data_IF_611805331630
#
_entry.id   IF_611805331630
#
_cell.length_a   1.000
_cell.length_b   1.000
_cell.length_c   1.000
_cell.angle_alpha   90.00
_cell.angle_beta   90.00
_cell.angle_gamma   90.00
#
_symmetry.space_group_name_H-M   'P 1'
#
loop_
_entity.id
_entity.type
_entity.pdbx_description
1 polymer ?
#
# COMPACT_ATOMS: atom_id res chain seq x y z
N UNK A 1 -12.82 -19.36 16.54
CA UNK A 1 -12.47 -18.18 16.25
C UNK A 1 -11.47 -17.57 15.31
N UNK A 2 -11.74 -17.24 13.94
CA UNK A 2 -11.00 -16.76 13.08
C UNK A 2 -9.94 -15.30 13.60
N UNK A 3 -8.82 -15.70 13.89
CA UNK A 3 -8.19 -14.56 14.07
C UNK A 3 -8.31 -14.03 13.06
N UNK A 4 -8.32 -12.48 13.03
CA UNK A 4 -8.48 -11.32 12.15
C UNK A 4 -7.06 -11.60 11.56
N UNK A 5 -7.06 -11.26 10.44
CA UNK A 5 -5.64 -11.80 9.32
C UNK A 5 -5.31 -10.27 9.53
N UNK A 6 -3.80 -9.99 10.04
CA UNK A 6 -3.26 -8.24 10.33
C UNK A 6 -2.98 -8.39 8.41
N UNK A 7 -3.48 -6.56 8.18
CA UNK A 7 -3.23 -6.00 6.81
C UNK A 7 -2.43 -5.03 6.95
N UNK A 8 -1.59 -5.25 5.92
CA UNK A 8 -0.24 -4.39 5.07
C UNK A 8 -1.04 -3.04 4.68
N UNK A 9 -0.64 -2.03 4.97
CA UNK A 9 -1.07 -0.95 3.70
C UNK A 9 0.62 -0.82 2.81
N UNK A 10 0.73 -0.82 1.88
CA UNK A 10 1.61 -0.92 0.96
C UNK A 10 1.53 0.92 0.56
N UNK A 11 2.62 2.00 0.74
CA UNK A 11 2.73 3.05 0.27
C UNK A 11 3.82 3.53 -0.18
N UNK A 12 4.29 4.47 -1.24
CA UNK A 12 5.54 4.76 -1.38
C UNK A 12 5.10 6.18 -2.75
N UNK A 13 6.88 6.29 -2.81
CA UNK A 13 6.94 6.98 -4.48
C UNK A 13 6.47 7.21 -5.76
N UNK A 14 5.74 7.41 -6.63
CA UNK A 14 5.64 7.12 -7.67
C UNK A 14 6.63 7.33 -8.86
N UNK A 15 7.74 7.78 -8.53
CA UNK A 15 9.11 7.16 -9.13
C UNK A 15 9.84 6.22 -8.85
N UNK A 16 9.49 5.26 -7.76
CA UNK A 16 10.68 4.67 -6.92
C UNK A 16 10.88 3.19 -8.39
N UNK A 17 12.18 3.46 -7.96
CA UNK A 17 13.09 2.16 -8.39
C UNK A 17 12.76 0.67 -8.38
N UNK A 18 13.24 -0.16 -9.49
CA UNK A 18 13.33 -1.38 -8.37
C UNK A 18 14.33 -2.09 -7.78
N UNK A 19 15.45 -1.00 -7.80
CA UNK A 19 16.44 -0.91 -6.83
C UNK A 19 16.06 -0.88 -5.04
N UNK A 20 15.41 0.62 -5.46
CA UNK A 20 14.97 1.07 -4.12
C UNK A 20 13.40 0.14 -3.70
N UNK A 21 12.88 -0.54 -4.36
CA UNK A 21 11.87 -1.16 -3.77
C UNK A 21 12.56 -2.61 -2.94
N UNK A 22 13.38 -3.40 -4.16
CA UNK A 22 14.00 -4.59 -3.47
C UNK A 22 14.48 -4.28 -2.18
N UNK A 23 15.49 -3.16 -1.77
CA UNK A 23 16.04 -2.32 -0.88
C UNK A 23 15.06 -2.31 0.45
N UNK A 24 13.85 -1.99 0.20
CA UNK A 24 13.48 -1.20 0.91
C UNK A 24 11.82 -1.78 1.45
N UNK A 25 11.36 -2.48 0.21
CA UNK A 25 9.81 -2.92 0.64
C UNK A 25 9.99 -4.80 0.64
N UNK A 26 10.83 -5.11 -0.33
CA UNK A 26 11.12 -6.95 -0.48
C UNK A 26 11.04 -7.19 0.96
N UNK A 27 11.70 -7.42 1.98
CA UNK A 27 12.32 -7.99 3.17
C UNK A 27 10.82 -8.00 3.74
N UNK A 28 10.40 -6.82 3.92
CA UNK A 28 9.07 -6.57 4.79
C UNK A 28 7.62 -6.97 4.09
N UNK A 29 7.92 -7.42 2.57
CA UNK A 29 6.79 -8.10 2.22
C UNK A 29 6.35 -9.54 2.05
N UNK A 30 8.13 -10.15 2.51
CA UNK A 30 8.58 -11.42 2.34
C UNK A 30 8.11 -11.83 3.69
N UNK A 31 8.29 -10.64 4.98
CA UNK A 31 8.12 -11.08 6.04
C UNK A 31 6.58 -11.68 6.34
N UNK A 32 5.63 -10.21 5.68
CA UNK A 32 4.58 -10.51 5.82
C UNK A 32 3.46 -11.69 5.30
N UNK A 33 4.13 -11.95 4.05
CA UNK A 33 3.64 -13.15 3.00
C UNK A 33 3.64 -14.38 4.42
N UNK A 34 4.84 -14.62 5.26
CA UNK A 34 5.62 -15.84 5.87
C UNK A 34 4.21 -15.61 7.04
N UNK A 35 4.10 -14.64 7.29
CA UNK A 35 3.51 -14.47 8.79
C UNK A 35 1.51 -14.65 8.17
N UNK A 36 1.52 -15.23 6.90
CA UNK A 36 0.24 -15.25 6.03
C UNK A 36 -0.59 -13.69 6.62
N UNK A 37 0.06 -12.53 6.00
CA UNK A 37 -1.00 -11.16 6.46
C UNK A 37 -1.51 -10.84 4.99
N UNK A 38 -2.36 -9.97 5.04
CA UNK A 38 -3.32 -9.43 3.65
C UNK A 38 -2.08 -8.08 3.43
N UNK A 39 -2.72 -7.40 2.46
CA UNK A 39 -2.38 -6.42 1.52
C UNK A 39 -3.20 -5.31 1.18
N UNK A 40 -3.12 -4.26 1.45
CA UNK A 40 -3.78 -3.29 0.93
C UNK A 40 -2.77 -2.03 -0.30
N UNK A 41 -2.83 -2.11 -1.32
CA UNK A 41 -2.46 -0.89 -2.29
C UNK A 41 -2.95 -0.23 -3.19
N UNK A 42 -2.46 1.10 -3.24
CA UNK A 42 -2.85 2.20 -4.27
C UNK A 42 -2.81 1.40 -5.95
N UNK A 43 -3.58 2.43 -6.51
CA UNK A 43 -3.03 1.90 -7.81
C UNK A 43 -2.50 3.06 -8.78
N UNK A 44 -1.41 3.61 -8.27
CA UNK A 44 -0.16 4.53 -8.54
C UNK A 44 0.30 3.87 -9.49
N UNK A 45 1.48 4.69 -9.94
CA UNK A 45 2.80 4.36 -10.72
C UNK A 45 4.04 3.93 -9.34
N UNK A 46 4.95 3.50 -9.69
CA UNK A 46 6.21 3.45 -8.96
C UNK A 46 5.16 2.49 -7.40
N UNK A 47 5.43 2.64 -6.15
CA UNK A 47 5.86 1.72 -5.41
C UNK A 47 4.19 0.71 -5.53
N UNK A 48 3.35 1.20 -5.80
CA UNK A 48 2.06 0.55 -6.11
C UNK A 48 2.06 -0.58 -7.02
N UNK A 49 2.51 -0.24 -8.43
CA UNK A 49 2.62 -0.99 -9.21
C UNK A 49 3.75 -1.83 -9.29
N UNK A 50 5.16 -1.71 -8.87
CA UNK A 50 5.71 -2.60 -8.21
C UNK A 50 5.23 -3.56 -7.34
N UNK A 51 4.42 -3.47 -6.07
CA UNK A 51 4.29 -4.13 -4.74
C UNK A 51 3.04 -5.16 -5.77
N UNK A 52 2.07 -4.29 -6.56
CA UNK A 52 1.05 -5.39 -7.33
C UNK A 52 1.54 -6.68 -8.13
N UNK A 53 2.62 -6.06 -8.95
CA UNK A 53 3.56 -6.91 -9.79
C UNK A 53 4.41 -7.94 -8.46
N UNK A 54 5.03 -7.62 -7.50
CA UNK A 54 5.51 -8.25 -6.85
C UNK A 54 4.50 -9.41 -5.85
N UNK A 55 3.54 -9.26 -5.47
CA UNK A 55 2.39 -9.77 -4.73
C UNK A 55 1.70 -10.95 -5.49
N UNK A 56 1.43 -10.69 -7.09
CA UNK A 56 0.83 -11.60 -8.20
C UNK A 56 1.46 -12.72 -8.20
N UNK A 57 1.07 -13.99 -7.71
CA UNK A 57 1.01 -15.08 -7.54
C UNK A 57 1.87 -15.64 -6.51
N UNK A 58 2.05 -14.66 -5.88
CA UNK A 58 2.57 -15.53 -4.54
C UNK A 58 1.54 -14.96 -3.33
N UNK A 59 0.27 -14.29 -3.04
CA UNK A 59 -0.96 -14.38 -2.18
C UNK A 59 -2.07 -13.85 -3.61
N UNK A 60 -3.37 -14.14 -2.91
CA UNK A 60 -4.84 -13.65 -2.86
C UNK A 60 -5.34 -12.69 -1.84
N UNK A 61 -4.49 -12.58 -1.06
CA UNK A 61 -5.27 -11.60 0.05
C UNK A 61 -4.52 -10.03 -0.14
N UNK A 62 -4.84 -9.89 -1.20
CA UNK A 62 -4.51 -8.44 -1.56
C UNK A 62 -5.89 -7.36 -2.47
N UNK A 63 -6.04 -6.21 -2.11
CA UNK A 63 -6.94 -5.30 -2.69
C UNK A 63 -6.67 -4.45 -3.20
N UNK A 64 -6.47 -3.69 -4.28
CA UNK A 64 -6.22 -2.38 -4.73
C UNK A 64 -7.17 -1.60 -4.98
N UNK A 65 -7.04 -0.51 -4.12
CA UNK A 65 -7.74 0.69 -4.03
C UNK A 65 -7.35 1.68 -4.99
N UNK A 66 -8.61 2.19 -5.57
CA UNK A 66 -8.38 3.31 -6.44
C UNK A 66 -9.39 4.33 -6.20
N UNK A 67 -9.39 5.47 -7.04
CA UNK A 67 -9.89 6.75 -7.45
C UNK A 67 -11.17 6.41 -8.11
N UNK A 68 -12.22 6.80 -8.32
CA UNK A 68 -13.55 6.76 -8.96
C UNK A 68 -14.13 5.24 -9.65
N UNK A 69 -14.10 5.44 -10.66
CA UNK A 69 -15.02 4.15 -11.61
C UNK A 69 -14.05 3.09 -11.69
N UNK A 70 -12.75 3.62 -12.17
CA UNK A 70 -12.05 2.23 -12.68
C UNK A 70 -10.39 2.82 -11.79
N UNK A 71 -9.92 1.32 -11.65
CA UNK A 71 -8.55 1.71 -11.47
C UNK A 71 -7.30 2.69 -12.51
N UNK A 72 -6.32 2.70 -12.11
CA UNK A 72 -5.27 3.78 -13.60
C UNK A 72 -4.38 2.35 -13.72
N UNK A 73 -4.24 1.38 -12.52
CA UNK A 73 -3.74 0.22 -13.02
C UNK A 73 -4.09 -0.69 -11.60
N UNK A 74 -4.17 -2.17 -12.40
CA UNK A 74 -4.39 -3.56 -11.17
C UNK A 74 -3.42 -4.55 -12.14
N UNK A 75 -2.84 -5.24 -11.01
CA UNK A 75 -2.14 -6.56 -11.73
C UNK A 75 -2.96 -7.26 -11.73
N UNK A 76 -4.17 -7.56 -11.73
CA UNK A 76 -5.23 -8.65 -11.43
C UNK A 76 -5.90 -9.19 -10.26
N UNK A 77 -5.80 -7.85 -9.44
CA UNK A 77 -6.41 -8.21 -7.98
C UNK A 77 -7.83 -7.53 -7.97
N UNK A 78 -8.57 -8.16 -6.73
CA UNK A 78 -9.71 -7.80 -6.21
C UNK A 78 -9.85 -5.97 -5.98
N UNK A 79 -10.91 -5.36 -6.49
CA UNK A 79 -10.71 -3.26 -6.30
C UNK A 79 -11.63 -3.35 -5.53
N UNK A 80 -11.50 -2.10 -4.47
CA UNK A 80 -12.13 -1.41 -4.00
C UNK A 80 -11.81 0.46 -4.36
N UNK A 81 -12.97 0.63 -5.33
CA UNK A 81 -12.89 1.96 -5.86
C UNK A 81 -13.88 3.10 -5.44
N UNK A 82 -14.33 4.23 -6.10
CA UNK A 82 -15.20 4.77 -5.74
C UNK A 82 -15.09 6.16 -4.69
N UNK A 83 -13.26 6.08 -4.94
CA UNK A 83 -13.19 7.42 -3.64
C UNK A 83 -12.78 8.71 -4.61
N UNK A 84 -13.32 10.08 -3.81
CA UNK A 84 -13.18 11.09 -5.07
C UNK A 84 -11.57 12.19 -4.84
N UNK A 85 -11.16 11.67 -3.91
CA UNK A 85 -9.79 12.41 -3.78
C UNK A 85 -8.82 11.15 -2.95
N UNK A 86 -7.43 11.13 -3.58
CA UNK A 86 -6.17 10.63 -2.82
C UNK A 86 -6.69 10.48 -1.31
N UNK A 87 -6.63 11.55 -0.72
CA UNK A 87 -6.83 11.52 0.71
C UNK A 87 -7.84 10.54 1.30
N UNK A 88 -9.09 10.66 0.61
CA UNK A 88 -9.91 9.91 1.12
C UNK A 88 -9.92 8.56 0.82
N UNK A 89 -8.84 8.31 -0.14
CA UNK A 89 -8.89 6.63 -0.21
C UNK A 89 -7.87 5.93 0.66
N UNK A 90 -6.29 6.87 0.95
CA UNK A 90 -5.72 6.80 1.67
C UNK A 90 -5.94 6.59 3.08
N UNK A 91 -6.75 7.64 3.31
CA UNK A 91 -7.83 7.70 4.76
C UNK A 91 -8.15 5.92 5.13
N UNK A 92 -8.93 5.54 3.58
CA UNK A 92 -9.86 4.31 4.00
C UNK A 92 -8.98 3.02 3.82
N UNK A 93 -7.47 3.54 3.08
CA UNK A 93 -6.91 2.45 3.45
C UNK A 93 -6.09 2.11 4.47
N UNK A 94 -5.69 3.87 5.31
CA UNK A 94 -5.52 3.62 6.59
C UNK A 94 -6.13 2.51 7.99
N UNK A 95 -7.48 3.33 7.66
CA UNK A 95 -8.56 2.47 8.20
C UNK A 95 -8.60 0.91 8.26
N UNK A 96 -8.77 0.33 7.00
CA UNK A 96 -8.69 -1.10 6.59
C UNK A 96 -7.11 -1.67 6.80
N UNK A 97 -6.54 -0.81 7.41
CA UNK A 97 -5.25 -2.07 7.64
C UNK A 97 -4.34 -1.85 9.32
N UNK A 98 -3.98 -2.62 9.49
CA UNK A 98 -3.24 -2.63 10.72
C UNK A 98 -1.70 -1.92 11.19
N UNK A 99 -1.20 -2.04 9.59
CA UNK A 99 0.49 -1.99 10.05
C UNK A 99 0.77 -0.95 8.46
N UNK A 100 1.86 -0.01 7.92
CA UNK A 100 2.34 0.34 7.44
C UNK A 100 3.64 -0.44 6.68
N UNK A 101 3.55 -0.69 5.54
CA UNK A 101 4.86 -1.10 5.10
C UNK A 101 5.40 0.00 3.61
N UNK A 102 6.17 1.32 4.38
CA UNK A 102 6.38 2.14 4.05
C UNK A 102 7.43 2.95 3.44
N UNK A 103 8.05 3.52 2.90
CA UNK A 103 9.63 4.20 2.98
C UNK A 103 9.16 5.94 2.00
N UNK A 104 9.91 6.58 3.12
CA UNK A 104 9.80 8.12 2.80
C UNK A 104 11.47 8.12 2.31
N UNK A 105 12.01 8.71 1.37
CA UNK A 105 13.18 9.47 1.25
C UNK A 105 13.32 10.31 1.25
N UNK A 106 14.77 10.22 1.62
CA UNK A 106 15.30 11.38 2.58
C UNK A 106 15.26 13.01 1.56
N UNK A 107 14.81 13.77 2.29
CA UNK A 107 14.12 15.62 1.97
C UNK A 107 12.55 15.02 0.95
N UNK A 108 11.67 14.30 1.66
CA UNK A 108 10.21 13.73 0.94
C UNK A 108 9.48 13.97 2.10
N UNK A 109 9.64 14.30 3.30
CA UNK A 109 9.06 14.31 4.20
C UNK A 109 7.23 14.82 4.10
N UNK A 110 7.26 15.71 3.32
CA UNK A 110 6.24 16.21 2.87
C UNK A 110 5.59 15.65 1.91
N UNK A 111 5.72 14.25 1.31
CA UNK A 111 5.45 13.59 0.64
C UNK A 111 3.61 12.88 1.27
N UNK A 112 3.48 12.41 0.10
CA UNK A 112 1.65 11.56 0.31
C UNK A 112 2.02 10.15 1.33
N UNK A 113 3.10 9.61 1.13
CA UNK A 113 3.75 8.52 2.29
C UNK A 113 3.98 8.68 3.47
N UNK A 114 4.55 9.67 3.73
CA UNK A 114 4.67 10.54 4.60
C UNK A 114 3.32 10.90 5.69
N UNK A 115 2.54 11.41 5.16
CA UNK A 115 0.69 11.54 5.54
C UNK A 115 0.43 10.60 5.84
N UNK A 116 0.30 9.36 4.91
CA UNK A 116 -0.17 8.24 5.92
C UNK A 116 0.19 7.34 6.78
N UNK A 117 1.86 7.53 6.97
CA UNK A 117 2.51 7.26 8.30
C UNK A 117 2.06 8.01 9.78
N UNK A 118 2.01 9.34 9.45
CA UNK A 118 1.29 10.11 10.48
C UNK A 118 -0.12 10.21 10.86
N UNK A 119 -0.94 9.61 10.21
CA UNK A 119 -2.41 9.13 10.11
C UNK A 119 -2.46 7.87 11.20
N UNK A 120 -1.43 6.95 10.50
CA UNK A 120 -1.25 5.72 11.70
C UNK A 120 -1.10 5.59 12.81
N UNK A 121 -0.20 7.23 13.18
CA UNK A 121 0.50 7.34 14.23
C UNK A 121 -0.52 8.73 15.39
N UNK A 122 -1.77 8.90 14.65
CA UNK A 122 -2.79 9.72 14.93
C UNK A 122 -2.08 11.04 15.34
N UNK A 123 -0.55 11.48 14.32
CA UNK A 123 -0.35 12.84 14.41
C UNK A 123 -1.12 13.44 13.00
N UNK A 124 -2.36 13.59 13.44
CA UNK A 124 -2.58 15.04 11.90
C UNK A 124 -2.55 16.38 12.74
N UNK A 125 -2.13 16.93 12.22
CA UNK A 125 -2.20 18.30 12.21
C UNK A 125 -2.99 19.10 11.32
#
# INVERSE_FOLDING_TARGET
>A
MTTEQIINFISGHLDLTQAEFDKHYRQQINNALKKNQGFVVGDARGTDTLAQQYLLGKTKAVVVYHMFENPRNNAGFPTRGGFQSDAERDEQMTRDSHQDIAWVRTGRENSGTQKNLDRRLGNMN
#
